data_IF_879387710927
#
_entry.id   IF_879387710927
#
_cell.length_a   1.000
_cell.length_b   1.000
_cell.length_c   1.000
_cell.angle_alpha   90.00
_cell.angle_beta   90.00
_cell.angle_gamma   90.00
#
_symmetry.space_group_name_H-M   'P 1'
#
loop_
_entity.id
_entity.type
_entity.pdbx_description
1 polymer ?
#
# COMPACT_ATOMS: atom_id res chain seq x y z
N UNK A 1 -3.80 -9.20 17.06
CA UNK A 1 -3.61 -10.38 15.92
C UNK A 1 -2.33 -9.61 15.50
N UNK A 2 -1.40 -10.40 14.94
CA UNK A 2 -0.18 -9.97 14.68
C UNK A 2 -0.09 -9.66 13.11
N UNK A 3 0.25 -8.86 12.48
CA UNK A 3 0.31 -8.84 10.85
C UNK A 3 1.62 -9.47 10.68
N UNK A 4 1.57 -9.50 9.22
CA UNK A 4 2.99 -10.84 7.99
C UNK A 4 4.11 -10.36 8.89
N UNK A 5 4.36 -9.36 9.53
CA UNK A 5 5.81 -8.59 9.66
C UNK A 5 6.22 -9.81 10.83
N UNK A 6 5.21 -10.68 11.94
CA UNK A 6 5.61 -11.50 12.58
C UNK A 6 5.80 -13.44 11.88
N UNK A 7 6.84 -13.65 12.68
CA UNK A 7 7.15 -15.30 11.73
C UNK A 7 5.91 -16.11 11.41
N UNK A 8 4.97 -16.26 13.27
CA UNK A 8 3.75 -17.03 12.49
C UNK A 8 2.87 -16.94 12.17
N UNK A 9 2.47 -14.99 12.00
CA UNK A 9 1.08 -14.89 11.33
C UNK A 9 1.75 -15.18 9.77
N UNK A 10 2.87 -14.50 9.73
CA UNK A 10 3.50 -14.74 7.75
C UNK A 10 3.54 -16.49 7.76
N UNK A 11 3.79 -17.83 8.37
CA UNK A 11 3.28 -18.78 8.15
C UNK A 11 2.23 -19.07 7.82
N UNK A 12 1.15 -18.81 8.52
CA UNK A 12 -0.17 -19.16 8.50
C UNK A 12 -0.60 -18.46 7.05
N UNK A 13 -0.16 -16.59 7.12
CA UNK A 13 -0.51 -16.12 5.57
C UNK A 13 -0.35 -16.57 4.63
N UNK A 14 1.09 -17.64 4.69
CA UNK A 14 1.43 -18.15 3.33
C UNK A 14 0.59 -19.50 3.14
N UNK A 15 0.26 -20.24 4.36
CA UNK A 15 -1.01 -21.40 4.15
C UNK A 15 -1.99 -21.47 3.18
N UNK A 16 -2.65 -19.94 3.86
CA UNK A 16 -3.64 -19.23 3.21
C UNK A 16 -3.69 -19.11 1.45
N UNK A 17 -2.90 -18.61 1.25
CA UNK A 17 -3.14 -18.06 0.04
C UNK A 17 -2.57 -19.43 -0.74
N UNK A 18 -1.43 -19.88 -0.31
CA UNK A 18 -0.68 -21.34 -1.59
C UNK A 18 -2.41 -22.18 -1.46
N UNK A 19 -3.39 -22.51 -0.35
CA UNK A 19 -4.47 -23.22 -0.60
C UNK A 19 -5.29 -22.56 -1.58
N UNK A 20 -5.54 -20.75 -2.02
CA UNK A 20 -6.41 -20.55 -3.15
C UNK A 20 -5.42 -20.58 -4.17
N UNK A 21 -4.33 -20.41 -4.16
CA UNK A 21 -3.10 -20.98 -5.55
C UNK A 21 -3.71 -22.33 -5.81
N UNK A 22 -3.54 -22.89 -5.06
CA UNK A 22 -3.58 -24.54 -5.76
C UNK A 22 -5.18 -24.57 -5.39
N UNK A 23 -6.26 -23.99 -5.11
CA UNK A 23 -7.57 -24.14 -5.51
C UNK A 23 -7.34 -23.61 -7.23
N UNK A 24 -7.22 -22.20 -7.34
CA UNK A 24 -7.24 -22.07 -8.34
C UNK A 24 -6.35 -22.43 -9.87
N UNK A 25 -5.40 -23.67 -9.44
CA UNK A 25 -4.84 -24.76 -10.47
C UNK A 25 -6.24 -25.66 -10.92
N UNK A 26 -6.28 -26.85 -9.13
CA UNK A 26 -8.01 -27.30 -9.40
C UNK A 26 -8.81 -26.28 -10.48
N UNK A 27 -9.05 -25.90 -10.27
CA UNK A 27 -10.34 -24.82 -11.35
C UNK A 27 -10.34 -24.70 -12.36
N UNK A 28 -8.84 -24.00 -12.91
CA UNK A 28 -8.49 -24.03 -14.32
C UNK A 28 -8.38 -25.91 -14.93
N UNK A 29 -7.74 -26.74 -14.30
CA UNK A 29 -8.35 -28.22 -14.54
C UNK A 29 -9.62 -28.86 -15.13
N UNK A 30 -10.65 -28.24 -13.75
CA UNK A 30 -11.97 -28.64 -13.92
C UNK A 30 -12.70 -27.57 -15.17
N UNK A 31 -12.34 -26.89 -15.22
CA UNK A 31 -13.37 -25.42 -15.77
C UNK A 31 -12.92 -25.31 -17.16
N UNK A 32 -11.17 -25.87 -17.33
CA UNK A 32 -10.75 -25.43 -18.72
C UNK A 32 -10.41 -23.42 -19.33
N UNK A 33 -10.77 -22.85 -17.81
CA UNK A 33 -10.63 -21.14 -17.52
C UNK A 33 -9.14 -20.96 -17.26
N UNK A 34 -8.67 -19.70 -17.43
CA UNK A 34 -7.41 -19.21 -16.52
C UNK A 34 -8.22 -18.72 -14.95
N UNK A 35 -7.70 -19.57 -14.57
CA UNK A 35 -8.20 -18.93 -12.70
C UNK A 35 -6.81 -18.78 -12.15
N UNK A 36 -6.83 -17.46 -11.41
CA UNK A 36 -5.54 -16.36 -10.92
C UNK A 36 -5.78 -16.28 -9.70
N UNK A 37 -4.74 -16.41 -8.53
CA UNK A 37 -5.14 -15.39 -7.30
C UNK A 37 -4.77 -13.73 -8.23
N UNK A 38 -5.29 -12.71 -7.24
CA UNK A 38 -4.47 -11.54 -7.01
C UNK A 38 -4.50 -11.45 -5.80
N UNK A 39 -3.29 -9.91 -5.94
CA UNK A 39 -3.39 -9.32 -4.57
C UNK A 39 -4.97 -7.79 -5.14
N UNK A 40 -5.48 -8.25 -4.53
CA UNK A 40 -6.74 -6.81 -4.69
C UNK A 40 -6.55 -5.50 -4.58
N UNK A 41 -6.25 -4.78 -5.07
CA UNK A 41 -6.15 -3.05 -4.63
C UNK A 41 -6.71 -2.57 -3.37
N UNK A 42 -8.33 -2.81 -3.50
CA UNK A 42 -8.80 -2.92 -2.32
C UNK A 42 -8.88 -1.16 -1.88
N UNK A 43 -9.38 -0.48 -2.72
CA UNK A 43 -9.10 0.71 -2.11
C UNK A 43 -10.30 1.87 -1.42
N UNK A 44 -11.17 0.75 -1.69
CA UNK A 44 -12.24 1.15 -1.14
C UNK A 44 -12.85 0.37 -0.21
N UNK A 45 -12.81 -0.93 -0.70
CA UNK A 45 -13.35 -2.43 0.08
C UNK A 45 -12.33 -2.77 1.72
N UNK A 46 -10.68 -2.13 1.61
CA UNK A 46 -10.11 -2.34 2.94
C UNK A 46 -10.69 -1.83 4.08
N UNK A 47 -11.27 -0.77 3.89
CA UNK A 47 -12.02 0.43 4.79
C UNK A 47 -13.28 0.17 4.98
N UNK A 48 -14.47 -0.52 4.31
CA UNK A 48 -15.39 -0.84 4.14
C UNK A 48 -15.30 -2.35 4.96
N UNK A 49 -14.58 -3.13 4.85
CA UNK A 49 -15.17 -4.74 5.17
C UNK A 49 -14.33 -4.35 6.75
N UNK A 50 -13.20 -3.35 6.90
CA UNK A 50 -12.89 -3.06 8.70
C UNK A 50 -14.09 -2.01 8.95
N UNK A 51 -14.75 -1.31 8.77
CA UNK A 51 -15.93 -0.50 9.40
C UNK A 51 -17.05 -1.36 9.55
N UNK A 52 -17.85 -2.64 8.35
CA UNK A 52 -18.19 -3.03 9.06
C UNK A 52 -18.14 -4.48 9.79
N UNK A 53 -16.55 -4.66 10.27
CA UNK A 53 -16.35 -5.40 10.92
C UNK A 53 -16.25 -5.17 12.34
N UNK A 54 -15.50 -3.62 12.52
CA UNK A 54 -15.98 -3.05 13.41
C UNK A 54 -17.15 -2.95 14.42
N UNK A 55 -18.29 -2.85 13.65
CA UNK A 55 -19.28 -2.65 13.86
C UNK A 55 -20.12 -3.79 14.37
N UNK A 56 -19.59 -4.69 13.52
CA UNK A 56 -20.76 -6.44 13.71
C UNK A 56 -19.65 -7.03 15.57
N UNK A 57 -18.62 -6.67 15.71
CA UNK A 57 -17.62 -8.03 16.13
C UNK A 57 -17.24 -6.51 17.59
N UNK A 58 -17.20 -5.59 17.24
CA UNK A 58 -16.48 -3.94 18.53
C UNK A 58 -15.18 -4.21 18.56
N UNK A 59 -14.80 -4.57 19.91
CA UNK A 59 -13.90 -4.89 20.29
C UNK A 59 -12.56 -6.05 19.95
N UNK A 60 -13.75 -6.91 19.47
CA UNK A 60 -12.85 -8.33 18.50
C UNK A 60 -12.59 -8.34 17.34
N UNK A 61 -12.87 -7.53 16.37
CA UNK A 61 -12.56 -6.91 15.29
C UNK A 61 -11.20 -6.06 15.09
N UNK A 62 -10.08 -6.56 14.61
CA UNK A 62 -8.75 -6.36 14.81
C UNK A 62 -8.47 -5.45 13.25
N UNK A 63 -8.39 -4.19 13.30
CA UNK A 63 -8.42 -3.13 12.50
C UNK A 63 -7.50 -2.30 12.55
N UNK A 64 -6.68 -1.19 12.27
CA UNK A 64 -5.56 -0.47 12.08
C UNK A 64 -6.63 1.10 11.62
N UNK A 65 -5.90 1.66 12.19
CA UNK A 65 -6.55 3.33 12.26
C UNK A 65 -7.39 3.59 13.45
N UNK A 66 -8.46 5.00 13.67
CA UNK A 66 -9.28 5.15 14.90
C UNK A 66 -9.97 6.06 14.13
N UNK A 67 -11.42 6.06 15.28
CA UNK A 67 -12.23 7.64 14.85
C UNK A 67 -13.15 7.27 13.61
N UNK A 68 -13.13 5.65 13.14
CA UNK A 68 -13.98 5.67 11.71
C UNK A 68 -13.50 6.13 10.56
N UNK A 69 -12.11 6.11 10.74
CA UNK A 69 -10.96 6.20 9.82
C UNK A 69 -10.42 4.42 9.46
N UNK A 70 -11.16 3.68 9.87
CA UNK A 70 -10.33 1.89 10.08
C UNK A 70 -10.36 1.34 8.86
N UNK A 71 -9.35 0.81 8.65
CA UNK A 71 -8.94 -0.38 7.56
C UNK A 71 -7.94 -1.73 7.85
N UNK A 72 -7.94 -2.33 6.85
CA UNK A 72 -7.16 -3.51 6.95
C UNK A 72 -5.72 -3.08 5.62
N UNK A 73 -4.78 -3.84 6.28
CA UNK A 73 -3.48 -3.64 5.14
C UNK A 73 -4.03 -4.42 3.81
N UNK A 74 -3.67 -3.92 2.87
CA UNK A 74 -4.03 -4.54 1.29
C UNK A 74 -3.40 -5.75 1.20
N UNK A 75 -4.18 -6.85 1.07
CA UNK A 75 -3.66 -8.12 0.29
C UNK A 75 -2.96 -8.56 1.45
N UNK A 76 -1.48 -9.26 1.12
CA UNK A 76 -0.59 -9.57 1.49
C UNK A 76 0.78 -8.73 1.51
N UNK A 77 0.51 -7.57 1.83
CA UNK A 77 1.56 -6.38 2.24
C UNK A 77 1.64 -6.45 3.50
N UNK A 78 3.29 -6.10 4.05
CA UNK A 78 3.27 -5.95 4.95
C UNK A 78 2.58 -4.72 5.99
N UNK A 79 1.87 -4.56 7.28
CA UNK A 79 1.26 -3.81 8.03
C UNK A 79 2.14 -2.36 7.25
N UNK A 80 1.33 -0.71 6.88
CA UNK A 80 2.18 0.10 6.65
C UNK A 80 3.25 0.71 7.43
N UNK A 81 2.38 0.63 8.77
CA UNK A 81 3.13 1.26 10.23
C UNK A 81 4.36 0.08 10.98
N UNK A 82 4.47 -0.97 10.37
CA UNK A 82 5.58 -1.42 10.58
C UNK A 82 7.24 -1.67 10.43
N UNK A 83 7.57 -1.34 12.43
CA UNK A 83 8.97 -1.20 12.05
C UNK A 83 10.15 -1.92 11.83
N UNK A 84 10.03 -2.32 10.69
CA UNK A 84 11.16 -2.89 9.85
C UNK A 84 11.23 -2.56 8.31
N UNK A 85 12.98 -2.73 8.43
CA UNK A 85 13.55 -2.01 7.26
C UNK A 85 12.97 -2.71 5.96
N UNK A 86 13.43 -2.20 4.33
CA UNK A 86 12.85 -2.13 3.47
C UNK A 86 13.13 -3.62 3.07
N UNK A 87 14.61 -4.55 3.43
CA UNK A 87 15.10 -5.29 3.21
C UNK A 87 14.39 -6.86 3.88
N UNK A 88 14.39 -6.63 4.86
CA UNK A 88 13.13 -7.53 5.83
C UNK A 88 11.54 -7.60 4.92
N UNK A 89 11.09 -6.22 4.66
CA UNK A 89 9.99 -5.92 4.00
C UNK A 89 10.19 -6.95 2.43
N UNK A 90 11.30 -6.71 1.79
CA UNK A 90 11.15 -7.88 0.63
C UNK A 90 11.21 -8.92 0.98
N UNK A 91 12.18 -9.37 1.75
CA UNK A 91 12.39 -10.89 2.48
C UNK A 91 11.08 -11.81 2.59
N UNK A 92 9.33 -10.93 3.27
CA UNK A 92 8.28 -11.04 3.73
C UNK A 92 7.75 -11.17 2.48
N UNK A 93 7.29 -10.29 1.04
CA UNK A 93 6.14 -10.01 0.10
C UNK A 93 6.81 -10.77 -0.62
N UNK A 94 7.97 -10.91 -1.41
CA UNK A 94 8.23 -11.89 -2.12
C UNK A 94 8.20 -12.87 -2.30
N UNK A 95 7.75 -13.93 -0.74
CA UNK A 95 7.13 -15.08 -0.60
C UNK A 95 5.79 -15.23 -1.19
N UNK A 96 5.13 -14.38 -1.66
CA UNK A 96 3.63 -14.43 -1.85
C UNK A 96 3.80 -14.37 -3.64
N UNK A 97 4.49 -12.80 -4.16
CA UNK A 97 4.28 -12.54 -5.45
C UNK A 97 4.01 -14.07 -6.28
N UNK A 98 5.18 -15.40 -6.17
CA UNK A 98 4.99 -16.25 -6.67
C UNK A 98 3.58 -17.32 -7.20
N UNK A 99 3.12 -17.28 -5.93
CA UNK A 99 1.79 -17.28 -5.37
C UNK A 99 0.45 -16.38 -5.58
N UNK A 100 0.85 -15.51 -6.49
CA UNK A 100 -0.30 -14.43 -6.56
C UNK A 100 -0.08 -13.75 -8.42
N UNK A 101 -0.04 -14.52 -9.06
CA UNK A 101 0.53 -14.51 -10.80
C UNK A 101 -0.55 -13.96 -11.44
N UNK A 102 -1.98 -13.61 -10.69
CA UNK A 102 -3.25 -12.61 -11.63
C UNK A 102 -2.56 -11.25 -10.92
N UNK A 103 -1.93 -10.77 -10.13
CA UNK A 103 -1.65 -9.41 -9.85
C UNK A 103 -0.73 -9.37 -8.36
N UNK A 104 -0.21 -8.48 -8.14
CA UNK A 104 0.97 -8.50 -7.47
C UNK A 104 1.40 -6.99 -7.64
N UNK A 105 2.02 -6.21 -5.91
CA UNK A 105 3.20 -4.95 -6.69
C UNK A 105 3.77 -5.07 -5.02
N UNK A 106 4.60 -4.45 -5.30
CA UNK A 106 5.55 -4.67 -4.03
C UNK A 106 5.51 -2.37 -3.97
N UNK A 107 5.35 -2.17 -3.01
CA UNK A 107 5.51 -0.75 -2.61
C UNK A 107 6.96 -0.28 -1.86
N UNK A 108 7.67 0.46 -2.38
CA UNK A 108 9.03 0.87 -1.90
C UNK A 108 8.71 2.46 -1.60
N UNK A 109 7.58 2.75 -0.21
CA UNK A 109 7.28 4.07 0.13
C UNK A 109 8.82 4.66 -0.03
N UNK A 110 8.96 5.80 -0.40
CA UNK A 110 10.14 6.67 -0.34
C UNK A 110 9.77 8.21 0.33
N UNK A 111 8.68 8.54 0.78
CA UNK A 111 7.75 9.15 1.30
C UNK A 111 8.81 11.07 0.47
N UNK A 112 9.35 11.49 1.27
CA UNK A 112 10.07 13.09 0.85
C UNK A 112 11.59 12.45 0.37
N UNK A 113 11.94 11.69 0.65
CA UNK A 113 13.50 10.98 0.19
C UNK A 113 13.52 11.50 -1.53
N UNK A 114 14.90 11.38 -1.51
CA UNK A 114 15.14 12.31 -2.91
C UNK A 114 16.62 10.61 -2.88
N UNK A 115 16.37 9.85 -2.72
CA UNK A 115 17.74 8.95 -3.35
C UNK A 115 18.34 9.16 -4.54
N UNK A 116 19.28 8.83 -4.61
CA UNK A 116 20.40 9.00 -5.60
C UNK A 116 20.06 8.04 -7.15
N UNK A 117 20.21 8.04 -7.91
CA UNK A 117 19.79 7.13 -9.02
C UNK A 117 20.84 6.21 -9.40
N UNK A 118 22.27 6.48 -8.89
CA UNK A 118 22.88 5.23 -8.43
C UNK A 118 22.43 4.12 -7.73
N UNK A 119 22.00 4.56 -6.57
CA UNK A 119 21.45 4.09 -5.56
C UNK A 119 20.05 3.36 -5.85
N UNK A 120 18.58 3.79 -6.73
CA UNK A 120 17.93 3.16 -6.67
C UNK A 120 18.43 2.56 -8.23
N UNK A 121 18.99 2.69 -8.75
CA UNK A 121 19.41 1.81 -10.02
C UNK A 121 20.19 0.18 -9.35
N UNK A 122 20.83 0.57 -8.38
CA UNK A 122 21.37 -0.48 -7.38
C UNK A 122 20.39 -1.28 -7.12
N UNK A 123 19.43 -0.47 -6.42
CA UNK A 123 18.54 -1.78 -5.51
C UNK A 123 17.58 -2.08 -6.70
N UNK A 124 17.08 -1.50 -7.70
CA UNK A 124 16.35 -2.31 -8.90
C UNK A 124 16.90 -2.89 -9.47
N UNK A 125 18.05 -3.23 -10.11
CA UNK A 125 19.17 -4.64 -10.31
C UNK A 125 18.90 -5.53 -9.09
N UNK A 126 19.22 -4.94 -7.54
CA UNK A 126 19.02 -6.22 -6.36
C UNK A 126 17.71 -7.09 -6.42
N UNK A 127 16.79 -6.30 -6.58
CA UNK A 127 15.26 -6.81 -6.95
C UNK A 127 14.98 -7.31 -8.02
N UNK A 128 15.76 -7.01 -9.24
CA UNK A 128 15.51 -8.57 -10.73
C UNK A 128 16.16 -9.85 -10.39
N UNK A 129 17.25 -9.22 -9.57
CA UNK A 129 18.33 -10.40 -9.64
C UNK A 129 18.65 -11.35 -8.52
N UNK A 130 18.05 -10.97 -7.74
CA UNK A 130 17.98 -11.45 -5.76
C UNK A 130 16.85 -11.80 -5.61
N UNK A 131 15.58 -11.65 -5.62
CA UNK A 131 14.35 -11.43 -5.26
C UNK A 131 13.21 -12.35 -5.81
N UNK A 132 12.01 -12.77 -5.62
CA UNK A 132 11.18 -12.81 -6.25
C UNK A 132 10.17 -11.69 -6.58
N UNK A 133 9.89 -10.66 -5.88
CA UNK A 133 9.28 -9.40 -6.40
C UNK A 133 9.11 -9.14 -8.23
N UNK A 134 7.93 -9.76 -8.16
CA UNK A 134 7.74 -9.55 -9.81
C UNK A 134 7.09 -8.35 -10.32
N UNK A 135 7.19 -6.99 -9.50
CA UNK A 135 6.54 -5.93 -9.92
C UNK A 135 6.44 -4.80 -8.57
N UNK A 136 7.11 -3.46 -8.77
CA UNK A 136 7.32 -2.73 -7.54
C UNK A 136 7.16 -1.36 -8.27
N UNK A 137 7.22 -0.34 -7.23
CA UNK A 137 7.14 1.42 -7.34
C UNK A 137 7.72 1.61 -6.92
N UNK A 138 8.64 3.03 -6.61
CA UNK A 138 9.12 3.81 -5.80
C UNK A 138 8.13 4.54 -5.73
N UNK A 139 7.65 5.19 -4.55
CA UNK A 139 6.55 6.31 -4.53
C UNK A 139 6.89 6.97 -3.45
N UNK A 140 6.76 8.30 -3.79
CA UNK A 140 7.07 9.72 -2.86
C UNK A 140 5.66 10.51 -3.35
N UNK A 141 5.21 10.83 -2.07
CA UNK A 141 4.80 12.31 -1.85
C UNK A 141 5.15 13.47 -2.16
N UNK A 142 3.55 13.77 -2.87
CA UNK A 142 3.97 14.83 -3.67
C UNK A 142 2.96 15.94 -3.18
N UNK A 143 3.00 17.40 -2.88
CA UNK A 143 2.19 18.06 -2.67
C UNK A 143 2.06 19.09 -3.67
N UNK A 144 1.02 19.68 -4.30
CA UNK A 144 0.38 20.91 -5.48
C UNK A 144 0.04 22.10 -5.18
N UNK A 145 0.64 23.23 -4.80
CA UNK A 145 -0.30 24.41 -4.44
C UNK A 145 -1.30 24.76 -5.71
N UNK A 146 -2.70 24.78 -5.48
CA UNK A 146 -3.73 25.05 -6.73
C UNK A 146 -3.72 26.56 -6.84
N UNK A 147 -2.68 27.28 -6.58
CA UNK A 147 -2.74 28.84 -6.42
C UNK A 147 -1.92 29.33 -6.89
N UNK A 148 -0.57 29.02 -6.89
CA UNK A 148 0.57 29.70 -7.61
C UNK A 148 1.28 28.48 -8.12
N UNK A 149 0.54 27.23 -8.53
CA UNK A 149 1.12 25.98 -9.57
C UNK A 149 2.43 25.73 -8.67
N UNK A 150 3.25 25.85 -7.87
CA UNK A 150 4.12 25.19 -6.97
C UNK A 150 3.68 23.61 -6.88
N UNK A 151 4.78 22.94 -7.24
CA UNK A 151 4.97 21.53 -6.88
C UNK A 151 6.00 21.42 -5.54
N UNK A 152 5.53 20.35 -4.77
CA UNK A 152 6.61 20.75 -3.77
C UNK A 152 6.53 18.75 -3.18
N UNK A 153 7.83 18.50 -2.34
CA UNK A 153 7.90 16.81 -2.33
C UNK A 153 7.06 17.22 -0.53
N UNK A 154 7.10 15.42 -0.41
CA UNK A 154 6.30 15.11 0.32
C UNK A 154 4.78 15.73 0.86
N UNK A 155 3.83 15.53 2.00
CA UNK A 155 2.84 15.69 2.39
C UNK A 155 2.88 17.07 3.07
N UNK A 156 3.02 18.47 2.41
CA UNK A 156 3.22 19.90 3.11
C UNK A 156 2.12 20.67 3.02
N UNK A 157 1.63 20.73 4.30
CA UNK A 157 0.48 21.65 4.51
C UNK A 157 0.41 23.14 4.09
N UNK A 158 1.78 23.61 3.77
CA UNK A 158 1.72 24.95 3.38
C UNK A 158 2.79 25.31 2.25
N UNK A 159 2.33 25.54 1.73
CA UNK A 159 3.31 26.09 -0.06
C UNK A 159 4.37 26.90 0.47
N UNK A 160 5.54 26.19 0.20
CA UNK A 160 6.34 26.99 0.60
C UNK A 160 7.15 28.48 -0.36
N UNK A 161 6.32 28.23 -1.51
CA UNK A 161 6.39 29.72 -2.27
C UNK A 161 5.93 30.62 -1.64
N UNK A 162 4.11 30.63 -1.54
CA UNK A 162 2.96 31.65 -1.12
C UNK A 162 1.93 31.52 0.04
N UNK A 163 2.89 30.80 0.82
CA UNK A 163 2.30 30.29 1.99
C UNK A 163 1.16 30.38 2.37
N UNK A 164 0.31 29.53 1.18
CA UNK A 164 -1.12 29.56 1.09
C UNK A 164 -1.16 27.85 1.44
N UNK A 165 -2.46 27.69 2.23
CA UNK A 165 -2.39 26.58 2.95
C UNK A 165 -3.59 25.39 2.95
N UNK A 166 -4.62 26.30 2.22
CA UNK A 166 -6.14 26.05 1.87
C UNK A 166 -6.39 25.49 0.58
N UNK A 167 -5.33 25.62 -0.59
CA UNK A 167 -5.29 25.19 -1.69
C UNK A 167 -3.94 24.40 -2.07
N UNK A 168 -3.26 23.81 -0.92
CA UNK A 168 -2.83 22.54 -0.67
C UNK A 168 -2.86 21.48 -1.31
N UNK A 169 -3.54 20.49 -2.70
CA UNK A 169 -3.42 19.81 -2.85
C UNK A 169 -2.45 18.25 -2.44
N UNK A 170 -2.82 17.02 -1.89
CA UNK A 170 -1.43 15.92 -1.93
C UNK A 170 -1.78 15.25 -3.02
N UNK A 171 -0.47 14.66 -3.31
CA UNK A 171 -0.70 13.57 -4.33
C UNK A 171 -0.04 12.55 -3.91
N UNK A 172 -0.31 10.93 -3.89
CA UNK A 172 0.34 9.95 -3.55
C UNK A 172 0.24 8.65 -4.35
N UNK A 173 0.68 7.49 -4.39
CA UNK A 173 -0.05 6.40 -5.11
C UNK A 173 -1.22 5.63 -3.88
N UNK A 174 -1.87 5.73 -4.02
CA UNK A 174 -3.03 4.84 -3.74
C UNK A 174 -2.98 3.32 -3.19
N UNK A 175 -2.59 2.86 -4.62
CA UNK A 175 -2.72 1.68 -4.72
C UNK A 175 -1.54 1.15 -6.32
N UNK A 176 -2.54 1.26 -7.47
CA UNK A 176 -1.37 1.15 -8.51
C UNK A 176 -1.11 2.47 -9.32
N UNK A 177 -1.46 3.20 -8.76
CA UNK A 177 -1.18 4.79 -9.67
C UNK A 177 -1.45 5.95 -8.84
N UNK A 178 -1.10 6.95 -9.23
CA UNK A 178 -1.23 8.53 -8.81
C UNK A 178 -2.59 8.99 -8.31
N UNK A 179 -2.92 9.59 -7.50
CA UNK A 179 -4.21 10.20 -7.53
C UNK A 179 -4.16 10.88 -6.01
N UNK A 180 -5.20 12.39 -6.51
CA UNK A 180 -5.05 13.17 -5.85
C UNK A 180 -5.77 12.60 -4.61
N UNK A 181 -5.21 13.28 -3.15
CA UNK A 181 -5.62 12.50 -1.70
C UNK A 181 -7.01 13.25 -1.23
N UNK A 182 -7.26 14.30 -2.20
CA UNK A 182 -8.30 15.04 -1.57
C UNK A 182 -8.07 16.41 -0.72
N UNK A 183 -7.15 16.62 -0.14
CA UNK A 183 -6.49 17.48 0.76
C UNK A 183 -7.13 19.24 0.72
N UNK A 184 -6.89 19.64 -0.50
CA UNK A 184 -7.13 21.05 -0.88
C UNK A 184 -8.89 21.40 -0.78
N UNK A 185 -9.32 22.69 -0.31
CA UNK A 185 -10.58 23.19 0.24
C UNK A 185 -11.16 22.80 -1.19
N UNK A 186 -10.72 23.23 -2.30
CA UNK A 186 -11.35 23.07 -3.69
C UNK A 186 -11.31 21.46 -4.38
N UNK A 187 -10.74 20.68 -3.09
CA UNK A 187 -10.85 19.68 -3.98
C UNK A 187 -12.02 18.51 -4.49
N UNK A 188 -12.34 18.07 -5.58
CA UNK A 188 -13.84 17.63 -5.63
C UNK A 188 -13.96 16.43 -5.07
N UNK A 189 -13.12 15.72 -5.02
CA UNK A 189 -12.62 13.90 -4.69
C UNK A 189 -11.50 13.78 -4.25
N UNK A 190 -11.22 12.08 -4.05
CA UNK A 190 -9.97 11.57 -3.28
C UNK A 190 -10.63 10.19 -2.32
N UNK A 191 -8.98 10.36 -1.50
CA UNK A 191 -8.79 9.03 -0.88
C UNK A 191 -10.07 9.07 -0.10
N UNK A 192 -10.59 7.96 0.49
CA UNK A 192 -11.98 7.62 1.73
C UNK A 192 -11.02 7.80 2.96
N UNK A 193 -11.69 7.99 4.49
CA UNK A 193 -11.13 8.24 5.41
C UNK A 193 -10.30 7.37 5.79
N UNK A 194 -10.25 5.84 5.82
CA UNK A 194 -9.17 4.74 6.00
C UNK A 194 -8.30 4.81 5.25
N UNK A 195 -8.26 5.00 3.29
CA UNK A 195 -6.86 5.26 2.76
C UNK A 195 -6.11 6.53 3.22
N UNK A 196 -6.90 7.60 3.57
CA UNK A 196 -6.13 8.69 4.40
C UNK A 196 -5.76 8.33 5.17
N UNK A 197 -6.06 7.74 6.56
CA UNK A 197 -5.20 7.12 7.58
C UNK A 197 -4.53 6.65 7.20
N UNK A 198 -4.45 5.53 6.52
CA UNK A 198 -3.14 4.83 5.86
C UNK A 198 -2.43 5.25 5.30
N UNK A 199 -2.13 6.26 4.87
CA UNK A 199 -1.38 7.41 3.91
C UNK A 199 -0.39 7.86 5.20
N UNK A 200 -1.24 8.25 6.51
CA UNK A 200 -0.34 8.82 7.74
C UNK A 200 0.52 8.08 7.76
N UNK A 201 -0.23 7.13 8.40
CA UNK A 201 0.49 5.59 9.09
C UNK A 201 1.32 5.07 8.32
N UNK A 202 1.71 5.32 6.76
CA UNK A 202 2.90 4.90 6.50
C UNK A 202 4.01 5.16 6.87
N UNK A 203 5.18 4.22 7.09
CA UNK A 203 6.69 4.13 7.10
C UNK A 203 6.89 4.36 5.80
N UNK A 204 8.30 5.55 5.58
CA UNK A 204 8.70 5.79 5.19
C UNK A 204 10.00 5.60 4.82
N UNK A 205 10.55 5.18 3.98
CA UNK A 205 11.85 4.60 3.68
C UNK A 205 13.11 6.10 3.32
N UNK A 206 13.83 6.11 4.06
CA UNK A 206 15.07 7.07 3.94
C UNK A 206 16.19 6.40 3.02
#
# INVERSE_FOLDING_TARGET
GHGIADPYANKFGLEVIEYLYDRAQELKKETGLRWSVLQTPAESTAHRFAMLDKKLYKEKAIVQGKEDSYYYTNSSHVPVDAEIDMIKKIKIEEKYHPITPGGHIFHAWLGEAQPDTEALQKFTKNICQNTKIGFWDYSSALSFCLKCKTLMRGLQETCANCGEKEEVEWYDRITGYVQQVGRAKSSSGGWNKGKRQELLDRKRYN
#
